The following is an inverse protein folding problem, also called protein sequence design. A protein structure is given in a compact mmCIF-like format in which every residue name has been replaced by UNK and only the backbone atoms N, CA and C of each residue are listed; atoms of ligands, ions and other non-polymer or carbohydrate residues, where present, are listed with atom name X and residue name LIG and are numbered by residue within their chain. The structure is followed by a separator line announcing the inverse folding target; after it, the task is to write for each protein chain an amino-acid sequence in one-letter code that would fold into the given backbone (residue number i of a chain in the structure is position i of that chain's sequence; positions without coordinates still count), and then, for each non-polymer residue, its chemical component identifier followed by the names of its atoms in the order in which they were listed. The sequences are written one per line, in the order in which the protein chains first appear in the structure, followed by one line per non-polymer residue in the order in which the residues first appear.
data_IF_164142826314
#
_entry.id   IF_164142826314
#
_cell.length_a   1.000
_cell.length_b   1.000
_cell.length_c   1.000
_cell.angle_alpha   90.00
_cell.angle_beta   90.00
_cell.angle_gamma   90.00
#
_symmetry.space_group_name_H-M   'P 1'
#
loop_
_entity.id
_entity.type
_entity.pdbx_description
1 polymer ?
#
# COMPACT_ATOMS: atom_id res chain seq x y z
N UNK A 1 -24.45 32.50 -4.72
CA UNK A 1 -25.15 31.34 -6.21
C UNK A 1 -24.25 30.01 -5.96
N UNK A 2 -24.90 28.81 -6.07
CA UNK A 2 -25.37 27.72 -5.55
C UNK A 2 -23.93 27.01 -5.07
N UNK A 3 -23.04 26.44 -4.05
CA UNK A 3 -22.15 25.42 -3.37
C UNK A 3 -23.17 24.48 -4.06
N UNK A 4 -22.94 23.70 -5.44
CA UNK A 4 -23.08 22.57 -5.89
C UNK A 4 -21.93 21.30 -5.00
N UNK A 5 -22.73 20.65 -4.59
CA UNK A 5 -21.79 19.74 -3.69
C UNK A 5 -21.47 18.22 -4.65
N UNK A 6 -20.20 18.12 -4.45
CA UNK A 6 -19.87 16.59 -5.68
C UNK A 6 -20.30 15.80 -5.32
N UNK A 7 -21.23 15.34 -4.62
CA UNK A 7 -21.56 13.93 -4.14
C UNK A 7 -21.49 13.15 -5.12
N UNK A 8 -20.74 12.01 -4.70
CA UNK A 8 -20.17 10.70 -5.80
C UNK A 8 -21.67 9.88 -5.84
N UNK A 9 -22.44 9.50 -6.66
CA UNK A 9 -23.25 8.77 -7.19
C UNK A 9 -23.03 7.24 -6.59
N UNK A 10 -22.63 7.02 -6.36
CA UNK A 10 -21.97 5.32 -6.25
C UNK A 10 -22.14 4.88 -4.58
N UNK A 11 -22.18 6.12 -3.50
CA UNK A 11 -22.45 5.60 -2.07
C UNK A 11 -24.25 6.05 -1.16
N UNK A 12 -24.86 5.53 -1.97
CA UNK A 12 -25.97 5.43 -1.60
C UNK A 12 -26.36 4.17 -1.29
N UNK A 13 -26.36 3.01 -0.23
CA UNK A 13 -27.14 2.21 -0.19
C UNK A 13 -27.00 1.97 1.52
N UNK A 14 -27.89 2.10 2.32
CA UNK A 14 -28.10 2.01 3.52
C UNK A 14 -28.24 0.37 3.89
N UNK A 15 -26.93 -0.31 4.41
CA UNK A 15 -27.07 -1.24 5.14
C UNK A 15 -27.49 -1.05 6.48
N UNK A 16 -28.41 -1.11 7.13
CA UNK A 16 -28.75 -1.17 8.68
C UNK A 16 -28.16 -2.41 9.46
N UNK A 17 -26.75 -1.75 9.73
CA UNK A 17 -26.29 -3.38 10.75
C UNK A 17 -26.27 -2.59 12.26
N UNK A 18 -27.22 -3.83 13.20
CA UNK A 18 -27.57 -3.73 14.57
C UNK A 18 -26.64 -3.97 15.53
N UNK A 19 -26.40 -3.19 16.22
CA UNK A 19 -25.22 -3.34 17.22
C UNK A 19 -25.16 -4.54 17.67
N UNK A 20 -24.48 -5.70 18.34
CA UNK A 20 -25.04 -6.81 19.41
C UNK A 20 -23.31 -6.78 20.46
N UNK A 21 -23.80 -5.67 21.58
CA UNK A 21 -23.03 -5.73 22.96
C UNK A 21 -22.59 -7.00 23.29
N UNK A 22 -20.99 -7.66 23.66
CA UNK A 22 -20.66 -8.46 24.78
C UNK A 22 -20.66 -8.13 25.67
N UNK A 23 -21.84 -8.65 26.65
CA UNK A 23 -21.47 -9.13 28.16
C UNK A 23 -20.62 -9.26 28.95
N UNK A 24 -19.67 -9.38 29.78
CA UNK A 24 -18.73 -9.90 30.65
C UNK A 24 -19.59 -10.75 31.41
N UNK A 25 -18.80 -12.12 31.78
CA UNK A 25 -19.43 -12.89 32.66
C UNK A 25 -18.22 -13.57 33.53
N UNK A 26 -17.83 -13.54 34.58
CA UNK A 26 -16.41 -14.04 35.19
C UNK A 26 -17.16 -15.70 36.34
N UNK A 27 -15.94 -16.57 36.59
CA UNK A 27 -15.85 -17.58 37.53
C UNK A 27 -16.69 -18.52 37.95
N UNK A 28 -16.52 -19.39 38.19
CA UNK A 28 -16.35 -20.40 39.19
C UNK A 28 -15.42 -21.60 39.03
N UNK A 29 -14.51 -22.15 39.72
CA UNK A 29 -14.00 -23.30 40.53
C UNK A 29 -14.28 -25.08 39.95
N UNK A 30 -13.32 -25.50 40.16
CA UNK A 30 -12.82 -26.62 39.81
C UNK A 30 -12.99 -27.76 40.89
N UNK A 31 -12.92 -29.41 41.22
CA UNK A 31 -11.87 -29.82 41.06
C UNK A 31 -12.29 -31.56 40.35
N UNK A 32 -10.99 -32.31 39.67
CA UNK A 32 -10.24 -33.39 40.13
C UNK A 32 -9.62 -34.12 39.35
N UNK A 33 -8.22 -34.39 40.02
CA UNK A 33 -7.04 -35.37 39.75
C UNK A 33 -7.18 -36.23 38.92
N UNK A 34 -5.91 -36.66 37.70
CA UNK A 34 -4.25 -37.39 37.94
C UNK A 34 -3.66 -37.05 36.63
N UNK A 35 -2.45 -36.59 37.56
CA UNK A 35 -1.37 -37.70 37.30
C UNK A 35 -1.34 -38.27 35.81
N UNK A 36 0.09 -37.87 35.18
CA UNK A 36 1.34 -38.02 35.34
C UNK A 36 2.22 -37.68 34.16
N UNK A 37 3.80 -36.91 34.12
CA UNK A 37 4.88 -37.55 33.23
C UNK A 37 5.61 -36.33 32.45
N UNK A 38 6.76 -36.01 32.92
CA UNK A 38 7.38 -35.32 31.97
C UNK A 38 7.77 -35.77 30.40
N UNK A 39 7.81 -34.74 29.66
CA UNK A 39 9.34 -34.99 28.40
C UNK A 39 9.52 -33.75 28.04
N UNK A 40 9.87 -32.90 28.06
CA UNK A 40 10.69 -31.80 27.19
C UNK A 40 11.13 -33.46 25.68
N UNK A 41 10.38 -31.96 24.97
CA UNK A 41 11.44 -32.65 23.51
C UNK A 41 11.06 -31.39 22.47
N UNK A 42 12.45 -30.35 22.91
CA UNK A 42 12.98 -29.60 21.91
C UNK A 42 13.05 -30.16 20.62
N UNK A 43 12.15 -29.82 19.81
CA UNK A 43 12.93 -29.90 18.02
C UNK A 43 12.47 -28.65 17.58
N UNK A 44 13.86 -27.88 17.82
CA UNK A 44 14.08 -26.78 16.96
C UNK A 44 13.53 -27.43 15.49
N UNK A 45 12.25 -26.99 14.47
CA UNK A 45 11.97 -27.00 13.28
C UNK A 45 12.56 -26.19 12.59
N UNK A 46 13.87 -26.34 11.81
CA UNK A 46 14.62 -25.36 11.31
C UNK A 46 14.25 -25.55 9.74
N UNK A 47 13.19 -25.63 8.47
CA UNK A 47 12.08 -25.56 8.17
C UNK A 47 11.49 -24.62 7.52
N UNK A 48 11.60 -23.69 7.42
CA UNK A 48 10.65 -22.41 6.96
C UNK A 48 11.41 -21.37 5.85
N UNK A 49 12.87 -21.69 5.98
CA UNK A 49 13.46 -20.77 4.67
C UNK A 49 13.80 -20.68 3.80
N UNK A 50 13.64 -21.95 3.40
CA UNK A 50 13.81 -22.53 1.74
C UNK A 50 12.84 -22.15 0.95
N UNK A 51 11.48 -21.49 1.23
CA UNK A 51 10.25 -21.54 0.59
C UNK A 51 10.47 -19.87 -0.07
N UNK A 52 11.40 -19.23 0.78
CA UNK A 52 11.35 -18.10 0.70
C UNK A 52 11.69 -17.12 -0.37
N UNK A 53 12.83 -17.86 -0.96
CA UNK A 53 13.66 -16.82 -1.66
C UNK A 53 13.40 -17.06 -3.55
N UNK A 54 12.78 -17.94 -3.88
CA UNK A 54 11.01 -18.45 -4.81
C UNK A 54 10.18 -17.35 -5.46
N UNK A 55 9.92 -16.56 -4.81
CA UNK A 55 8.88 -15.41 -5.00
C UNK A 55 9.62 -14.24 -4.81
N UNK A 56 10.67 -14.14 -4.71
CA UNK A 56 11.46 -12.76 -5.19
C UNK A 56 11.56 -12.90 -6.56
N UNK A 57 11.61 -12.25 -7.06
CA UNK A 57 11.95 -12.03 -8.83
C UNK A 57 13.52 -11.76 -9.35
N UNK A 58 13.99 -12.69 -8.96
CA UNK A 58 15.35 -13.04 -9.46
C UNK A 58 15.91 -13.18 -10.63
N UNK A 59 14.30 -12.80 -12.01
CA UNK A 59 14.98 -11.86 -13.03
C UNK A 59 14.52 -10.97 -13.14
N UNK A 60 15.51 -9.91 -13.48
CA UNK A 60 15.19 -8.08 -14.39
C UNK A 60 13.91 -8.47 -15.15
N UNK A 61 13.63 -7.57 -15.28
CA UNK A 61 11.33 -7.51 -15.79
C UNK A 61 11.65 -6.90 -16.62
N UNK A 62 10.83 -6.07 -17.91
CA UNK A 62 10.66 -5.06 -18.02
C UNK A 62 10.01 -4.25 -17.54
N UNK A 63 10.04 -3.13 -17.20
CA UNK A 63 9.67 -1.89 -16.05
C UNK A 63 8.54 -1.87 -16.49
N UNK A 64 7.32 -1.86 -15.83
CA UNK A 64 6.14 -1.07 -16.42
C UNK A 64 6.53 0.41 -16.14
N UNK A 65 5.84 1.08 -17.22
CA UNK A 65 6.27 2.61 -17.34
C UNK A 65 4.74 3.30 -16.96
N UNK A 66 4.65 3.19 -16.02
CA UNK A 66 3.54 4.64 -15.71
C UNK A 66 4.12 6.37 -15.71
N UNK A 67 3.25 7.07 -16.11
CA UNK A 67 4.35 8.71 -16.14
C UNK A 67 3.83 9.08 -14.91
N UNK A 68 4.63 9.92 -14.20
CA UNK A 68 4.39 10.51 -13.47
C UNK A 68 3.58 11.18 -12.95
N UNK A 69 2.72 10.87 -11.54
CA UNK A 69 1.46 11.59 -11.66
C UNK A 69 1.46 12.38 -10.36
N UNK A 70 1.26 13.94 -10.06
CA UNK A 70 1.34 14.63 -9.10
C UNK A 70 2.70 15.20 -8.86
N UNK A 71 3.37 16.70 -8.84
CA UNK A 71 4.23 17.26 -8.04
C UNK A 71 4.89 16.66 -6.84
N UNK A 72 4.91 15.55 -6.12
CA UNK A 72 6.40 14.99 -5.36
C UNK A 72 7.10 14.56 -6.41
N UNK A 73 8.28 15.47 -5.16
CA UNK A 73 9.74 15.76 -5.92
C UNK A 73 9.87 14.01 -6.26
N UNK A 74 10.44 13.89 -7.18
CA UNK A 74 10.84 12.42 -7.36
C UNK A 74 11.67 12.20 -7.12
N UNK A 75 11.91 11.64 -5.96
CA UNK A 75 13.02 10.56 -5.51
C UNK A 75 13.29 9.27 -6.22
N UNK A 76 14.49 9.30 -7.00
CA UNK A 76 15.48 8.00 -7.45
C UNK A 76 15.81 7.67 -6.58
N UNK A 77 15.03 6.29 -6.12
CA UNK A 77 15.56 5.55 -5.37
C UNK A 77 16.21 4.41 -5.96
N UNK A 78 17.53 4.37 -5.69
CA UNK A 78 18.42 2.93 -6.29
C UNK A 78 17.88 1.37 -6.28
N UNK A 79 18.07 1.11 -7.04
CA UNK A 79 17.29 -0.19 -7.65
C UNK A 79 18.38 -1.55 -7.22
N UNK A 80 17.62 -2.34 -6.24
CA UNK A 80 18.04 -3.54 -5.52
C UNK A 80 18.60 -4.59 -6.22
N UNK A 81 19.29 -5.34 -5.89
CA UNK A 81 19.45 -6.60 -6.85
C UNK A 81 18.24 -7.50 -5.97
N UNK A 82 17.32 -7.11 -5.28
CA UNK A 82 16.27 -8.02 -5.02
C UNK A 82 15.32 -7.84 -5.84
N UNK A 83 14.86 -6.67 -6.44
CA UNK A 83 13.88 -6.28 -7.90
C UNK A 83 12.65 -6.16 -7.15
N UNK A 84 12.12 -5.52 -5.63
CA UNK A 84 11.25 -5.59 -5.56
C UNK A 84 10.00 -4.80 -6.22
N UNK A 85 9.08 -4.77 -6.07
CA UNK A 85 7.91 -4.39 -7.30
C UNK A 85 7.75 -2.50 -6.88
N UNK A 86 7.81 -2.56 -5.87
CA UNK A 86 7.36 -0.98 -5.01
C UNK A 86 8.71 -0.42 -5.96
N UNK A 87 9.76 -0.55 -6.04
CA UNK A 87 10.70 -0.23 -6.78
C UNK A 87 10.29 0.88 -8.33
N UNK A 88 9.72 0.22 -9.08
CA UNK A 88 9.27 0.47 -10.03
C UNK A 88 7.85 1.24 -10.08
N UNK A 89 7.95 1.93 -8.82
CA UNK A 89 6.44 2.86 -8.65
C UNK A 89 7.26 4.06 -7.64
N UNK A 90 8.23 4.00 -7.63
CA UNK A 90 8.67 5.52 -6.58
C UNK A 90 8.88 6.68 -6.98
N UNK A 91 8.70 6.93 -8.27
CA UNK A 91 8.47 8.23 -9.03
C UNK A 91 6.70 8.62 -8.88
N UNK A 92 6.04 7.56 -8.79
CA UNK A 92 4.64 7.55 -8.78
C UNK A 92 3.97 7.29 -7.74
N UNK A 93 3.51 8.00 -6.58
CA UNK A 93 2.54 7.83 -5.22
C UNK A 93 1.60 6.56 -5.64
N UNK A 94 0.81 7.48 -6.71
CA UNK A 94 -0.84 7.10 -6.67
C UNK A 94 -0.59 5.41 -7.19
N UNK A 95 0.64 5.12 -8.70
CA UNK A 95 0.69 3.91 -8.51
C UNK A 95 1.33 2.89 -7.92
N UNK A 96 2.19 3.82 -6.76
CA UNK A 96 2.64 2.44 -5.52
C UNK A 96 1.90 2.25 -5.10
N UNK A 97 0.72 3.44 -4.62
CA UNK A 97 -0.74 2.55 -3.85
C UNK A 97 -1.58 1.61 -4.29
N UNK A 98 -1.58 1.62 -5.29
CA UNK A 98 -2.16 0.56 -6.18
C UNK A 98 -1.31 -0.59 -6.05
N UNK A 99 -0.20 -0.62 -6.92
CA UNK A 99 0.55 -2.14 -6.31
C UNK A 99 0.43 -2.53 -5.23
N UNK A 100 0.62 -1.97 -4.34
CA UNK A 100 0.58 -2.04 -2.61
C UNK A 100 -1.13 -3.36 -2.50
N UNK A 101 -2.33 -2.72 -2.93
CA UNK A 101 -3.37 -3.36 -3.29
C UNK A 101 -3.33 -4.56 -4.21
N UNK A 102 -2.64 -4.42 -5.34
CA UNK A 102 -2.41 -5.77 -5.89
C UNK A 102 -1.76 -6.49 -5.71
N UNK A 103 -0.84 -6.67 -4.89
CA UNK A 103 -0.04 -7.18 -3.76
C UNK A 103 -0.58 -7.87 -2.69
N UNK A 104 -1.76 -7.33 -2.30
CA UNK A 104 -2.89 -7.74 -1.20
C UNK A 104 -2.61 -9.42 -1.07
N UNK A 105 -1.86 -10.24 -0.23
CA UNK A 105 -2.13 -11.58 -0.74
C UNK A 105 -2.02 -12.21 -1.91
N UNK A 106 -1.12 -11.34 -2.93
CA UNK A 106 -0.90 -12.13 -4.25
C UNK A 106 0.72 -12.16 -4.39
N UNK A 107 1.67 -12.77 -4.95
CA UNK A 107 2.68 -12.41 -4.88
C UNK A 107 2.77 -11.33 -5.94
N UNK A 108 4.08 -10.41 -6.36
CA UNK A 108 4.43 -9.89 -7.18
C UNK A 108 4.36 -10.59 -8.86
N UNK A 109 5.08 -11.95 -9.03
CA UNK A 109 5.37 -12.19 -10.05
C UNK A 109 4.00 -12.58 -10.86
N UNK A 110 2.77 -12.75 -9.79
CA UNK A 110 1.51 -13.25 -10.13
C UNK A 110 0.85 -12.02 -10.72
N UNK A 111 1.07 -11.14 -9.56
CA UNK A 111 0.28 -9.64 -9.86
C UNK A 111 0.71 -8.80 -11.15
N UNK A 112 2.06 -8.76 -11.38
CA UNK A 112 2.59 -8.08 -12.40
C UNK A 112 2.15 -7.86 -13.71
N UNK A 113 1.25 -9.02 -14.58
CA UNK A 113 0.64 -9.11 -15.91
C UNK A 113 -0.68 -7.80 -15.79
N UNK A 114 -0.89 -8.09 -14.51
CA UNK A 114 -2.95 -7.80 -14.06
C UNK A 114 -2.39 -6.14 -14.06
N UNK A 115 -1.25 -5.62 -13.35
CA UNK A 115 -0.66 -4.78 -12.49
C UNK A 115 -0.55 -3.55 -14.17
N UNK A 116 0.40 -4.34 -15.32
CA UNK A 116 0.82 -3.60 -16.29
C UNK A 116 -0.26 -3.19 -16.98
N UNK A 117 -1.44 -4.71 -17.13
CA UNK A 117 -3.00 -4.21 -18.20
C UNK A 117 -3.85 -3.24 -17.18
N UNK A 118 -3.44 -3.11 -16.34
CA UNK A 118 -4.38 -2.08 -15.78
C UNK A 118 -3.99 -0.34 -15.81
N UNK A 119 -2.46 -0.18 -15.60
CA UNK A 119 -2.08 1.03 -16.36
C UNK A 119 -2.08 1.32 -17.35
N UNK A 120 -1.75 0.31 -18.34
CA UNK A 120 -1.51 0.61 -19.39
C UNK A 120 -3.82 1.33 -19.97
N UNK A 121 -4.48 1.01 -19.46
CA UNK A 121 -6.22 1.01 -19.02
C UNK A 121 -6.10 2.26 -18.54
N UNK A 122 -5.54 2.60 -17.18
CA UNK A 122 -5.76 3.35 -16.04
C UNK A 122 -4.68 4.15 -15.81
N UNK A 123 -3.90 4.90 -17.12
CA UNK A 123 -2.51 5.61 -16.66
C UNK A 123 -2.50 7.13 -15.62
N UNK A 124 -3.93 7.20 -14.74
CA UNK A 124 -4.11 7.95 -14.05
C UNK A 124 -5.39 7.90 -13.25
N UNK A 125 -5.48 8.83 -12.18
CA UNK A 125 -6.58 7.84 -11.22
C UNK A 125 -8.25 8.54 -11.96
N UNK A 126 -7.92 9.88 -12.60
CA UNK A 126 -8.99 10.08 -13.54
C UNK A 126 -9.56 9.32 -14.24
N UNK A 127 -8.87 8.76 -14.84
CA UNK A 127 -9.32 7.41 -15.69
C UNK A 127 -10.34 6.01 -14.92
N UNK A 128 -9.42 5.83 -14.01
CA UNK A 128 -10.17 5.34 -12.74
C UNK A 128 -11.85 5.48 -12.26
N UNK A 129 -11.62 6.98 -12.09
CA UNK A 129 -12.73 7.54 -11.75
C UNK A 129 -13.81 7.78 -12.77
N UNK A 130 -13.17 7.86 -13.97
CA UNK A 130 -14.23 7.82 -15.13
C UNK A 130 -15.15 6.38 -15.43
N UNK A 131 -14.74 5.52 -14.68
CA UNK A 131 -15.34 4.04 -14.67
C UNK A 131 -15.81 3.71 -13.49
N UNK A 132 -16.54 2.46 -13.62
CA UNK A 132 -17.35 2.13 -12.04
C UNK A 132 -16.44 0.71 -11.49
N UNK A 133 -16.59 1.36 -9.68
CA UNK A 133 -16.38 0.08 -9.00
C UNK A 133 -15.69 -1.07 -9.35
N UNK A 134 -17.53 -1.95 -10.00
CA UNK A 134 -17.35 -3.26 -10.76
C UNK A 134 -16.76 -3.35 -11.88
N UNK A 135 -16.41 -2.37 -12.96
CA UNK A 135 -15.24 -2.40 -13.94
C UNK A 135 -14.13 -3.63 -13.51
N UNK A 136 -13.54 -2.37 -12.51
CA UNK A 136 -12.19 -2.25 -12.33
C UNK A 136 -12.10 -4.31 -11.45
N UNK A 137 -13.35 -4.73 -11.09
CA UNK A 137 -13.02 -6.11 -10.70
C UNK A 137 -12.61 -6.90 -11.45
N UNK A 138 -11.97 -6.90 -12.51
CA UNK A 138 -11.83 -7.54 -13.74
C UNK A 138 -10.43 -7.73 -13.82
N UNK A 139 -9.46 -6.70 -13.35
CA UNK A 139 -8.08 -7.40 -12.95
C UNK A 139 -8.24 -7.89 -11.36
N UNK A 140 -8.91 -8.94 -10.78
CA UNK A 140 -8.94 -9.41 -9.78
C UNK A 140 -9.44 -11.25 -10.03
N UNK A 141 -10.37 -11.27 -11.19
CA UNK A 141 -10.83 -12.26 -11.42
C UNK A 141 -10.34 -13.30 -11.35
N UNK A 142 -8.32 -13.70 -11.61
CA UNK A 142 -7.94 -14.80 -11.50
C UNK A 142 -6.60 -14.82 -10.58
N UNK A 143 -6.45 -13.25 -9.45
CA UNK A 143 -5.85 -12.92 -8.26
C UNK A 143 -6.63 -13.56 -7.17
N UNK A 144 -7.93 -13.33 -7.07
CA UNK A 144 -8.82 -13.36 -6.07
C UNK A 144 -9.27 -11.56 -5.66
N UNK A 145 -9.58 -11.91 -4.48
CA UNK A 145 -10.20 -10.45 -3.73
C UNK A 145 -10.89 -9.55 -4.46
N UNK A 146 -11.70 -10.00 -5.18
CA UNK A 146 -11.91 -9.12 -6.22
C UNK A 146 -12.64 -7.57 -5.78
N UNK A 147 -12.98 -7.59 -4.56
CA UNK A 147 -13.73 -6.45 -3.82
C UNK A 147 -12.15 -5.32 -3.88
N UNK A 148 -11.16 -5.69 -3.99
CA UNK A 148 -10.43 -4.70 -5.08
C UNK A 148 -10.38 -3.52 -5.56
N UNK A 149 -10.99 -4.63 -6.67
CA UNK A 149 -11.18 -3.06 -7.79
C UNK A 149 -11.72 -1.81 -7.05
N UNK A 150 -12.48 -2.40 -5.94
CA UNK A 150 -13.98 -1.13 -5.31
C UNK A 150 -13.11 -0.59 -4.46
N UNK A 151 -12.00 -1.08 -3.71
CA UNK A 151 -10.86 -0.10 -2.87
C UNK A 151 -9.86 0.57 -3.90
N UNK A 152 -9.60 0.33 -4.99
CA UNK A 152 -9.01 1.21 -6.23
C UNK A 152 -9.85 2.27 -6.93
N UNK A 153 -10.97 2.68 -6.74
CA UNK A 153 -11.79 3.34 -7.10
C UNK A 153 -11.44 4.36 -5.90
N UNK A 154 -12.46 3.49 -4.78
CA UNK A 154 -12.40 5.09 -3.68
C UNK A 154 -11.05 5.10 -3.02
N UNK A 155 -9.63 4.97 -3.14
CA UNK A 155 -8.44 5.10 -3.06
C UNK A 155 -8.35 6.15 -4.62
N UNK A 156 -8.35 6.07 -5.43
CA UNK A 156 -8.59 6.64 -6.43
C UNK A 156 -9.30 8.23 -6.25
N UNK A 157 -9.96 8.32 -5.71
CA UNK A 157 -11.19 8.97 -5.38
C UNK A 157 -10.56 9.85 -4.42
N UNK A 158 -9.84 9.58 -3.44
CA UNK A 158 -9.70 10.21 -1.48
C UNK A 158 -8.91 10.44 -2.08
N UNK A 159 -7.53 10.07 -3.08
CA UNK A 159 -6.46 10.33 -3.09
C UNK A 159 -6.41 11.88 -4.07
N UNK A 160 -7.40 11.87 -4.91
CA UNK A 160 -7.24 13.59 -5.45
C UNK A 160 -8.56 14.09 -4.92
N UNK A 161 -9.14 13.89 -4.10
CA UNK A 161 -10.28 14.81 -3.66
C UNK A 161 -10.05 14.71 -1.68
N UNK A 162 -9.20 13.96 -1.21
CA UNK A 162 -9.67 14.40 -0.03
C UNK A 162 -7.94 15.07 0.49
N UNK A 163 -8.06 15.36 2.15
CA UNK A 163 -6.74 16.09 2.39
C UNK A 163 -6.56 14.79 3.51
N UNK A 164 -5.50 14.21 2.84
CA UNK A 164 -4.96 12.61 3.75
C UNK A 164 -3.67 13.37 4.16
N UNK A 165 -2.75 12.90 5.06
CA UNK A 165 -1.81 13.46 5.91
C UNK A 165 -1.12 12.12 5.98
N UNK A 166 -1.71 10.44 5.66
CA UNK A 166 -0.70 9.35 5.64
C UNK A 166 -1.48 8.76 4.77
N UNK A 167 -0.67 7.75 4.03
CA UNK A 167 -1.15 6.73 3.15
C UNK A 167 -2.28 5.79 3.24
N UNK A 168 -1.76 5.62 4.66
CA UNK A 168 -3.08 4.31 5.99
C UNK A 168 -4.13 5.41 5.76
N UNK A 169 -4.60 6.71 5.89
CA UNK A 169 -5.92 7.42 5.53
C UNK A 169 -6.77 6.99 4.17
N UNK A 170 -6.20 6.86 3.21
CA UNK A 170 -6.73 6.55 2.14
C UNK A 170 -7.37 4.56 2.01
N UNK A 171 -8.52 4.42 1.36
CA UNK A 171 -9.12 3.10 1.77
C UNK A 171 -7.98 2.15 0.96
N UNK A 172 -8.16 1.31 1.58
CA UNK A 172 -7.34 -0.26 0.97
C UNK A 172 -5.78 -0.05 1.51
N UNK A 173 -5.46 1.03 2.17
CA UNK A 173 -3.71 0.96 2.48
C UNK A 173 -3.82 0.81 3.78
N UNK A 174 -3.43 -0.02 3.95
CA UNK A 174 -2.46 -0.73 5.29
C UNK A 174 -1.09 -0.29 6.38
N UNK A 175 -0.81 -0.98 7.01
CA UNK A 175 0.83 -0.64 7.11
C UNK A 175 1.78 -0.89 6.09
N UNK A 176 1.78 -1.60 5.38
CA UNK A 176 2.22 -2.61 4.30
C UNK A 176 2.40 -1.20 3.02
N UNK A 177 1.16 -0.78 2.81
CA UNK A 177 1.27 -0.24 1.97
C UNK A 177 2.02 1.55 2.35
N UNK A 178 1.42 2.12 3.39
CA UNK A 178 2.26 3.21 4.19
C UNK A 178 3.74 3.13 4.14
N UNK A 179 4.07 1.73 4.63
CA UNK A 179 5.84 1.41 5.30
C UNK A 179 6.62 1.84 3.26
N UNK A 180 6.09 1.47 2.25
CA UNK A 180 6.13 1.28 1.08
C UNK A 180 6.13 2.48 0.44
N UNK A 181 4.97 3.42 0.89
CA UNK A 181 4.82 4.75 0.06
C UNK A 181 6.48 5.56 1.15
N UNK A 182 6.09 5.32 2.30
CA UNK A 182 7.56 6.07 3.05
C UNK A 182 8.69 5.75 2.50
N UNK A 183 9.09 4.59 2.56
CA UNK A 183 9.85 4.42 1.95
C UNK A 183 10.59 4.73 0.18
N UNK A 184 9.63 4.15 -0.18
CA UNK A 184 10.19 4.64 -1.65
C UNK A 184 9.11 6.10 -2.58
N UNK A 185 8.34 6.36 -1.85
CA UNK A 185 7.96 8.10 -2.77
C UNK A 185 8.63 9.14 -1.48
N UNK A 186 8.67 9.00 -0.54
CA UNK A 186 9.45 9.82 0.31
C UNK A 186 10.79 9.62 1.26
N UNK A 187 11.14 8.20 0.30
CA UNK A 187 12.88 8.21 0.82
C UNK A 187 13.07 7.88 2.33
N UNK A 188 12.25 7.65 3.26
CA UNK A 188 12.26 7.45 4.86
C UNK A 188 13.20 6.20 4.68
N UNK A 189 14.36 5.94 5.52
CA UNK A 189 15.21 4.97 5.85
C UNK A 189 15.05 4.17 7.22
N UNK A 190 14.58 5.10 8.27
CA UNK A 190 14.60 4.81 9.90
C UNK A 190 13.58 4.24 10.00
N UNK A 191 12.38 3.35 8.94
CA UNK A 191 11.57 2.73 9.41
C UNK A 191 12.02 1.13 9.74
N UNK A 192 11.36 -0.01 10.25
CA UNK A 192 11.29 -0.92 10.70
C UNK A 192 9.86 -1.35 10.17
N UNK A 193 10.05 -1.99 9.06
CA UNK A 193 8.80 -2.40 8.02
C UNK A 193 8.71 -4.14 9.10
N UNK A 194 6.82 -4.48 8.81
CA UNK A 194 6.94 -6.00 9.10
C UNK A 194 7.11 -6.96 7.37
N UNK A 195 7.18 -6.24 6.38
CA UNK A 195 7.37 -6.50 5.30
C UNK A 195 8.79 -7.23 5.06
N UNK A 196 8.78 -8.30 4.68
CA UNK A 196 10.05 -9.21 4.56
C UNK A 196 10.78 -8.40 3.24
N UNK A 197 10.38 -8.03 2.52
CA UNK A 197 10.70 -7.77 1.20
C UNK A 197 11.36 -5.90 1.07
N UNK A 198 10.28 -5.05 1.86
CA UNK A 198 10.59 -3.89 2.52
C UNK A 198 11.88 -3.77 3.20
N UNK A 199 11.95 -4.85 3.85
CA UNK A 199 12.81 -4.77 4.99
C UNK A 199 14.15 -5.38 4.39
N UNK A 200 14.07 -6.22 3.31
CA UNK A 200 15.16 -6.89 2.84
C UNK A 200 15.71 -5.44 1.55
N UNK A 201 15.13 -4.67 1.06
CA UNK A 201 15.49 -3.57 0.13
C UNK A 201 16.36 -2.34 1.31
N UNK A 202 15.27 -1.72 2.43
CA UNK A 202 16.24 -1.31 3.37
C UNK A 202 17.47 -1.67 3.96
N UNK A 203 17.60 -3.31 4.10
CA UNK A 203 18.81 -3.60 4.78
C UNK A 203 19.69 -3.15 3.58
N UNK A 204 19.57 -3.80 2.67
CA UNK A 204 20.75 -3.35 1.20
C UNK A 204 20.78 -2.02 1.19
N UNK A 205 20.08 -1.00 0.73
CA UNK A 205 20.03 0.16 0.79
C UNK A 205 21.19 0.88 1.59
N UNK A 206 20.93 0.83 3.27
CA UNK A 206 21.41 1.17 4.17
C UNK A 206 22.94 0.19 4.29
N UNK A 207 23.49 -0.71 4.02
CA UNK A 207 24.39 -1.13 3.56
C UNK A 207 25.78 -1.38 2.71
N UNK A 208 24.64 -1.06 1.27
CA UNK A 208 24.99 -1.01 0.01
C UNK A 208 25.04 0.02 -0.59
N UNK A 209 24.33 1.15 -0.20
CA UNK A 209 24.61 2.50 -1.00
C UNK A 209 25.03 3.51 -0.26
N UNK A 210 25.12 4.47 -0.87
CA UNK A 210 25.19 5.65 -0.29
C UNK A 210 24.34 6.79 0.06
N UNK A 211 23.34 5.79 -0.56
CA UNK A 211 21.75 6.96 -0.31
C UNK A 211 21.46 7.60 1.02
N UNK A 212 21.71 7.29 1.94
CA UNK A 212 21.44 7.96 3.41
C UNK A 212 22.62 9.40 3.61
N UNK A 213 23.70 9.28 2.95
CA UNK A 213 24.58 10.05 3.19
C UNK A 213 24.36 11.60 2.20
N UNK A 214 23.60 10.79 1.20
CA UNK A 214 22.98 12.58 -0.12
C UNK A 214 21.46 12.80 0.00
N UNK A 215 20.89 11.69 0.86
CA UNK A 215 19.69 12.09 0.81
C UNK A 215 18.81 11.65 2.00
N UNK A 216 19.66 11.49 3.18
CA UNK A 216 19.13 11.56 4.42
C UNK A 216 17.95 11.97 5.10
N UNK A 217 16.59 11.97 4.89
CA UNK A 217 15.37 12.56 5.63
C UNK A 217 15.11 11.65 6.59
N UNK A 218 15.58 11.58 7.61
CA UNK A 218 15.50 11.60 8.80
C UNK A 218 13.72 12.01 9.50
N UNK A 219 12.92 11.33 9.72
CA UNK A 219 11.16 11.57 9.97
C UNK A 219 11.60 12.60 11.04
N UNK A 220 12.28 13.52 11.28
CA UNK A 220 11.45 14.72 12.51
C UNK A 220 10.45 15.29 12.05
N UNK A 221 9.52 14.57 13.18
CA UNK A 221 8.13 15.08 13.49
C UNK A 221 7.65 16.67 11.93
N UNK A 222 7.56 16.31 10.54
CA UNK A 222 6.96 17.01 9.57
C UNK A 222 6.13 16.94 9.00
N UNK A 223 4.79 17.25 9.64
CA UNK A 223 3.40 17.66 8.78
C UNK A 223 3.81 17.64 7.36
N UNK A 224 3.09 16.68 6.38
CA UNK A 224 3.34 16.91 5.10
C UNK A 224 2.52 18.05 5.06
N UNK A 225 3.76 19.17 4.47
CA UNK A 225 2.82 20.65 4.00
C UNK A 225 2.63 20.00 2.62
N UNK A 226 1.19 19.92 2.27
CA UNK A 226 0.67 19.65 1.33
C UNK A 226 1.28 20.34 0.22
N UNK A 227 1.76 19.73 -0.56
CA UNK A 227 2.27 19.97 -2.23
C UNK A 227 1.40 20.63 -2.63
N UNK A 228 -0.04 19.85 -2.80
CA UNK A 228 -1.40 19.99 -3.89
C UNK A 228 -1.59 21.05 -3.19
N UNK A 229 -1.54 21.98 -1.53
CA UNK A 229 -2.59 23.10 -1.65
C UNK A 229 -1.37 24.49 -2.21
N UNK A 230 -0.32 24.40 -2.22
CA UNK A 230 0.02 25.47 -2.87
C UNK A 230 -0.22 25.17 -4.74
N UNK A 231 -0.33 24.33 -5.11
CA UNK A 231 -0.97 24.16 -6.68
C UNK A 231 -2.70 24.43 -6.85
N UNK A 232 -3.51 24.45 -5.80
CA UNK A 232 -4.52 25.15 -5.61
C UNK A 232 -4.75 26.39 -5.26
N UNK A 233 -3.69 26.76 -4.43
CA UNK A 233 -3.46 28.13 -4.43
C UNK A 233 -3.08 29.19 -5.20
N UNK A 234 -2.02 28.91 -6.20
CA UNK A 234 -1.58 29.09 -7.54
C UNK A 234 -2.84 29.40 -8.43
N UNK A 235 -3.58 28.30 -8.87
CA UNK A 235 -4.87 28.70 -9.85
C UNK A 235 -6.05 29.02 -9.41
N UNK A 236 -5.98 29.46 -8.19
CA UNK A 236 -6.98 30.28 -7.34
C UNK A 236 -7.20 31.32 -7.74
N UNK A 237 -5.86 31.78 -7.96
CA UNK A 237 -5.43 33.23 -8.08
C UNK A 237 -5.62 34.19 -9.17
N UNK A 238 -4.86 33.22 -10.49
CA UNK A 238 -5.17 33.37 -11.79
C UNK A 238 -6.64 33.26 -12.37
N UNK A 239 -7.47 33.56 -11.49
CA UNK A 239 -9.08 33.52 -11.73
C UNK A 239 -10.05 34.89 -11.36
N UNK A 240 -10.00 35.58 -10.98
CA UNK A 240 -10.44 36.92 -11.22
C UNK A 240 -10.43 38.23 -12.39
#
# INVERSE_FOLDING_TARGET
MDTSDCISRFFNEKESFTAVSPRLIQHSSSPTKSLDSSQDLSQISMESDELSLSQLTIKEQEPIHVQPFFNITPRCMPVSPHYVVEEEFSSNPWAMLIATIFLTKTSGKTARPYMKNFFDEYPTPYHVLNDTPVSLERFFDNLGLRKRGHMIWKLSYQFVSSKWRRASDLCGIGKYGEDAYRIFCLGHTDIDPNDRYLKLYLDWLRCNTDFLEENGAVDSEHVIEDPIMDYYRITLRDGD
#
